data_IF_306631910164
#
_entry.id   IF_306631910164
#
_cell.length_a   1.000
_cell.length_b   1.000
_cell.length_c   1.000
_cell.angle_alpha   90.00
_cell.angle_beta   90.00
_cell.angle_gamma   90.00
#
_symmetry.space_group_name_H-M   'P 1'
#
loop_
_entity.id
_entity.type
_entity.pdbx_description
1 polymer ?
#
# COMPACT_ATOMS: atom_id res chain seq x y z
N UNK A 1 15.99 -6.10 32.02
CA UNK A 1 15.43 -6.94 31.13
C UNK A 1 14.62 -5.67 30.59
N UNK A 2 15.26 -4.93 29.32
CA UNK A 2 14.59 -3.94 28.41
C UNK A 2 12.94 -4.60 27.75
N UNK A 3 12.17 -3.67 27.62
CA UNK A 3 10.68 -3.76 27.89
C UNK A 3 11.02 -3.41 26.04
N UNK A 4 9.84 -3.61 25.79
CA UNK A 4 9.51 -4.17 23.70
C UNK A 4 8.38 -2.90 23.94
N UNK A 5 8.52 -1.56 22.90
CA UNK A 5 8.26 -0.39 23.00
C UNK A 5 7.75 -0.04 22.11
N UNK A 6 6.21 0.56 21.85
CA UNK A 6 5.62 0.70 19.94
C UNK A 6 5.32 2.47 20.40
N UNK A 7 5.46 2.88 19.33
CA UNK A 7 4.78 4.26 19.17
C UNK A 7 4.25 4.00 17.58
N UNK A 8 2.97 5.14 17.36
CA UNK A 8 2.35 5.57 16.50
C UNK A 8 2.24 7.15 16.76
N UNK A 9 2.19 7.54 15.23
CA UNK A 9 2.14 8.91 14.71
C UNK A 9 1.02 9.49 13.89
N UNK A 10 -0.22 10.32 14.61
CA UNK A 10 -1.04 11.07 13.88
C UNK A 10 -0.78 12.63 14.38
N UNK A 11 -0.38 12.72 15.21
CA UNK A 11 -0.02 14.03 15.88
C UNK A 11 0.51 14.15 17.33
N UNK A 12 0.27 12.93 18.01
CA UNK A 12 0.36 12.69 18.91
C UNK A 12 1.54 11.59 19.31
N UNK A 13 2.56 11.24 20.12
CA UNK A 13 3.05 10.01 20.50
C UNK A 13 2.62 8.95 21.08
N UNK A 14 1.90 8.04 21.04
CA UNK A 14 1.38 7.41 21.85
C UNK A 14 2.11 6.01 22.27
N UNK A 15 2.47 6.07 23.65
CA UNK A 15 3.14 4.47 23.89
C UNK A 15 1.96 3.87 24.49
N UNK A 16 2.17 2.68 24.42
CA UNK A 16 1.65 1.21 24.86
C UNK A 16 2.51 -0.05 25.34
N UNK A 17 2.87 -0.10 26.30
CA UNK A 17 3.32 -1.58 26.84
C UNK A 17 2.44 -2.78 26.40
N UNK A 18 3.57 -3.56 26.21
CA UNK A 18 3.14 -5.64 25.79
C UNK A 18 2.81 -5.75 24.59
N UNK A 19 4.12 -6.30 24.27
CA UNK A 19 3.61 -7.75 23.14
C UNK A 19 5.00 -8.04 22.46
N UNK A 20 4.70 -9.41 21.88
CA UNK A 20 5.58 -10.61 21.80
C UNK A 20 6.97 -10.68 20.90
N UNK A 21 7.54 -11.93 20.63
CA UNK A 21 8.81 -11.94 20.23
C UNK A 21 9.32 -11.22 18.75
N UNK A 22 9.74 -9.25 18.79
CA UNK A 22 10.62 -9.15 18.18
C UNK A 22 11.69 -9.41 17.97
N UNK A 23 12.75 -9.95 17.20
CA UNK A 23 14.23 -9.75 16.93
C UNK A 23 14.96 -9.07 17.73
N UNK A 24 15.75 -10.03 18.80
CA UNK A 24 16.67 -9.45 19.81
C UNK A 24 17.36 -7.96 19.51
N UNK A 25 17.39 -7.57 18.18
CA UNK A 25 18.12 -6.65 17.88
C UNK A 25 17.59 -5.24 17.67
N UNK A 26 16.23 -5.42 17.53
CA UNK A 26 15.02 -4.44 17.22
C UNK A 26 14.36 -4.39 19.10
N UNK A 27 14.31 -3.33 19.03
CA UNK A 27 13.97 -2.53 20.51
C UNK A 27 12.91 -1.72 20.28
N UNK A 28 12.39 -1.37 19.44
CA UNK A 28 10.98 -0.26 19.11
C UNK A 28 10.77 -0.41 17.99
N UNK A 29 9.34 -0.39 17.82
CA UNK A 29 8.49 -0.14 16.43
C UNK A 29 7.97 0.92 16.26
N UNK A 30 7.57 1.72 15.05
CA UNK A 30 7.35 2.66 14.93
C UNK A 30 6.29 2.79 13.90
N UNK A 31 4.90 2.85 13.87
CA UNK A 31 3.94 2.81 12.82
C UNK A 31 3.49 4.31 12.44
N UNK A 32 3.68 4.29 10.93
CA UNK A 32 3.62 6.33 10.71
C UNK A 32 2.36 5.43 9.76
N UNK A 33 1.37 7.07 9.57
CA UNK A 33 0.16 6.89 8.93
C UNK A 33 0.56 7.89 7.43
N UNK A 34 0.09 7.68 6.31
CA UNK A 34 0.43 8.22 5.05
C UNK A 34 0.30 9.53 5.36
N UNK A 35 -1.10 10.10 6.02
CA UNK A 35 -1.95 11.11 5.50
C UNK A 35 -0.82 12.26 6.50
N UNK A 36 0.20 11.57 7.30
CA UNK A 36 1.16 12.12 8.83
C UNK A 36 2.21 12.05 8.06
N UNK A 37 2.85 11.47 6.84
CA UNK A 37 4.29 11.03 6.67
C UNK A 37 4.78 13.01 6.01
N UNK A 38 5.08 13.90 6.98
CA UNK A 38 5.69 15.23 7.16
C UNK A 38 6.66 15.40 7.24
N UNK A 39 7.30 16.38 7.36
CA UNK A 39 8.98 16.86 7.77
C UNK A 39 8.89 16.67 9.02
N UNK A 40 7.66 17.51 9.63
CA UNK A 40 7.48 17.97 11.13
C UNK A 40 7.57 16.73 11.90
N UNK A 41 6.42 15.76 11.64
CA UNK A 41 6.48 14.50 12.00
C UNK A 41 7.89 14.03 12.00
N UNK A 42 8.38 14.01 11.00
CA UNK A 42 9.76 13.17 11.23
C UNK A 42 10.90 13.90 11.93
N UNK A 43 11.00 15.18 12.44
CA UNK A 43 11.34 16.02 13.24
C UNK A 43 10.96 15.19 14.84
N UNK A 44 9.78 15.31 14.90
CA UNK A 44 8.67 15.48 16.46
C UNK A 44 9.79 13.72 16.48
N UNK A 45 9.68 12.81 15.26
CA UNK A 45 9.87 11.69 16.29
C UNK A 45 11.15 11.52 16.37
N UNK A 46 12.11 11.87 15.51
CA UNK A 46 13.64 11.92 16.17
C UNK A 46 13.59 12.32 17.92
N UNK A 47 13.62 14.06 17.84
CA UNK A 47 13.29 14.40 19.26
C UNK A 47 12.58 13.69 20.23
N UNK A 48 11.58 13.08 20.20
CA UNK A 48 10.75 12.49 21.06
C UNK A 48 11.33 11.21 21.43
N UNK A 49 12.38 10.76 20.59
CA UNK A 49 12.83 9.43 20.58
C UNK A 49 13.95 9.72 21.28
N UNK A 50 14.51 10.55 21.06
CA UNK A 50 16.00 10.91 21.62
C UNK A 50 15.81 11.00 23.34
N UNK A 51 15.07 11.78 23.51
CA UNK A 51 14.07 12.22 24.70
C UNK A 51 13.94 10.73 25.75
N UNK A 52 13.06 10.16 25.26
CA UNK A 52 12.15 8.97 25.66
C UNK A 52 13.17 7.81 25.71
N UNK A 53 14.13 7.52 25.14
CA UNK A 53 15.17 6.11 24.88
C UNK A 53 16.16 6.78 25.22
N UNK A 54 17.04 7.18 26.10
CA UNK A 54 18.42 7.50 25.60
C UNK A 54 19.10 6.12 26.01
N UNK A 55 19.97 6.08 24.58
CA UNK A 55 20.85 5.23 24.50
C UNK A 55 20.14 3.82 23.79
N UNK A 56 18.56 3.92 23.11
CA UNK A 56 18.66 3.40 22.14
C UNK A 56 19.28 3.79 20.44
N UNK A 57 19.80 3.32 19.70
CA UNK A 57 20.34 3.34 18.61
C UNK A 57 19.03 3.61 17.47
N UNK A 58 19.03 4.59 17.34
CA UNK A 58 17.30 4.71 16.16
C UNK A 58 17.51 4.26 15.30
N UNK A 59 18.91 4.50 14.42
CA UNK A 59 19.03 3.33 13.17
C UNK A 59 19.37 2.15 12.90
N UNK A 60 19.69 1.58 13.95
CA UNK A 60 19.74 -0.08 14.54
C UNK A 60 18.71 -0.67 14.94
N UNK A 61 18.17 -0.30 16.15
CA UNK A 61 17.34 -1.00 17.17
C UNK A 61 15.75 -0.12 17.07
N UNK A 62 15.75 0.54 15.78
CA UNK A 62 14.09 0.89 15.37
C UNK A 62 13.79 0.56 14.20
N UNK A 63 12.59 -0.15 14.20
CA UNK A 63 11.71 -0.79 12.70
C UNK A 63 10.87 0.15 12.74
N UNK A 64 11.00 1.21 11.28
CA UNK A 64 9.54 2.34 10.84
C UNK A 64 8.86 1.44 9.73
N UNK A 65 7.75 1.48 10.20
CA UNK A 65 6.40 1.23 9.17
C UNK A 65 5.64 2.35 8.79
N UNK A 66 5.68 2.40 7.50
CA UNK A 66 4.52 3.20 6.77
C UNK A 66 3.54 2.23 6.24
N UNK A 67 2.66 3.54 6.54
CA UNK A 67 1.35 3.06 5.54
C UNK A 67 1.47 3.76 4.20
N UNK A 68 0.93 2.81 3.43
CA UNK A 68 0.94 3.68 1.98
C UNK A 68 -0.68 3.32 1.33
N UNK A 69 -0.81 4.20 0.55
CA UNK A 69 -1.96 3.88 -0.46
C UNK A 69 -1.92 2.42 -1.52
N UNK A 70 -2.75 1.85 -1.00
CA UNK A 70 -3.21 1.01 -1.61
C UNK A 70 -2.69 0.39 -3.40
N UNK A 71 -3.00 1.65 -3.69
CA UNK A 71 -2.66 1.61 -5.18
C UNK A 71 -0.90 2.31 -5.45
N UNK A 72 -0.40 2.24 -4.51
CA UNK A 72 1.37 2.47 -4.80
C UNK A 72 2.33 1.66 -5.61
N UNK A 73 2.77 1.97 -6.56
CA UNK A 73 3.51 1.23 -7.10
C UNK A 73 4.80 0.95 -6.80
N UNK A 74 5.44 0.08 -7.18
CA UNK A 74 6.85 0.14 -6.29
C UNK A 74 7.82 1.39 -6.89
N UNK A 75 7.39 2.02 -7.64
CA UNK A 75 8.43 3.52 -8.06
C UNK A 75 7.89 4.29 -7.16
N UNK A 76 6.41 4.48 -6.43
CA UNK A 76 6.09 5.23 -5.86
C UNK A 76 6.90 4.86 -4.26
N UNK A 77 6.62 3.70 -4.06
CA UNK A 77 7.50 3.02 -2.80
C UNK A 77 8.97 3.31 -2.65
N UNK A 78 9.80 3.17 -3.82
CA UNK A 78 10.81 3.64 -4.36
C UNK A 78 11.08 5.46 -3.52
N UNK A 79 10.41 6.30 -4.08
CA UNK A 79 10.33 8.05 -4.42
C UNK A 79 10.30 8.15 -2.78
N UNK A 80 9.04 7.65 -2.17
CA UNK A 80 8.53 7.41 -0.55
C UNK A 80 10.18 7.14 -0.08
N UNK A 81 10.54 6.22 0.04
CA UNK A 81 12.15 5.60 0.50
C UNK A 81 13.40 6.87 0.72
N UNK A 82 12.88 7.54 -0.48
CA UNK A 82 13.83 8.04 -0.87
C UNK A 82 13.63 9.78 0.10
N UNK A 83 12.63 10.04 0.57
CA UNK A 83 11.75 11.08 1.14
C UNK A 83 12.35 10.65 2.22
N UNK A 84 12.22 9.41 2.82
CA UNK A 84 12.27 9.32 3.96
C UNK A 84 14.04 9.10 4.30
N UNK A 85 14.44 8.88 4.01
CA UNK A 85 16.02 8.85 3.77
C UNK A 85 16.76 10.43 4.04
N UNK A 86 16.02 11.60 2.97
CA UNK A 86 16.06 12.92 2.67
C UNK A 86 15.56 13.46 4.09
N UNK A 87 14.82 12.90 4.83
CA UNK A 87 14.58 13.67 5.92
C UNK A 87 15.25 12.92 7.13
N UNK A 88 16.38 12.05 7.24
CA UNK A 88 17.25 11.26 7.70
C UNK A 88 16.25 10.78 8.87
N UNK A 89 15.49 9.68 8.83
CA UNK A 89 14.25 8.95 9.36
C UNK A 89 14.96 7.60 8.91
N UNK A 90 16.05 7.50 8.05
CA UNK A 90 17.25 6.18 7.55
C UNK A 90 18.20 6.92 6.97
N UNK A 91 19.79 6.15 7.72
CA UNK A 91 20.77 6.17 6.99
C UNK A 91 21.16 5.43 5.85
N UNK A 92 20.24 4.85 5.69
CA UNK A 92 20.85 3.92 3.85
C UNK A 92 19.26 3.64 3.40
N UNK A 93 19.31 4.07 2.24
CA UNK A 93 18.20 3.93 1.87
C UNK A 93 17.80 2.19 1.62
N UNK A 94 18.30 1.30 1.31
CA UNK A 94 18.85 -0.13 1.58
C UNK A 94 18.46 -0.75 2.76
N UNK A 95 18.28 -0.40 3.60
CA UNK A 95 17.70 -0.70 5.46
C UNK A 95 16.89 -1.70 4.98
N UNK A 96 16.73 -2.97 5.72
CA UNK A 96 15.97 -3.35 6.13
C UNK A 96 14.93 -3.28 7.50
N UNK A 97 15.28 -2.04 8.12
CA UNK A 97 14.79 -1.55 9.07
C UNK A 97 13.90 -0.67 8.80
N UNK A 98 13.30 0.05 7.10
CA UNK A 98 12.27 0.47 6.89
C UNK A 98 11.32 -0.74 5.95
N UNK A 99 9.95 -0.42 6.48
CA UNK A 99 8.78 -1.07 5.93
C UNK A 99 8.15 -0.56 5.49
N UNK A 100 6.97 -0.50 4.51
CA UNK A 100 6.02 -1.00 3.66
C UNK A 100 5.14 -1.28 3.99
N UNK A 101 3.73 -1.12 4.39
CA UNK A 101 2.58 -1.46 4.27
C UNK A 101 1.26 -1.15 3.89
N UNK A 102 0.46 -1.28 3.36
CA UNK A 102 -0.73 -0.77 2.76
C UNK A 102 -1.76 -0.34 4.14
N UNK A 103 -2.17 1.23 4.04
CA UNK A 103 -3.54 1.28 4.70
C UNK A 103 -4.68 0.09 4.95
N UNK A 104 -5.09 -0.51 4.04
CA UNK A 104 -5.94 -0.91 4.47
C UNK A 104 -5.71 -2.49 5.23
N UNK A 105 -4.12 -2.83 4.67
CA UNK A 105 -3.48 -3.91 5.23
C UNK A 105 -3.07 -3.67 6.73
N UNK A 106 -2.94 -2.57 7.36
CA UNK A 106 -2.51 -2.01 8.45
C UNK A 106 -3.93 -2.37 8.84
N UNK A 107 -4.88 -1.84 9.25
CA UNK A 107 -6.07 -1.66 9.50
C UNK A 107 -6.78 -2.66 9.47
N UNK A 108 -6.88 -3.29 8.36
CA UNK A 108 -7.37 -5.17 8.94
C UNK A 108 -6.28 -5.76 9.86
N UNK A 109 -5.05 -5.36 10.03
CA UNK A 109 -3.91 -6.34 11.11
C UNK A 109 -5.10 -5.25 12.50
N UNK A 110 -4.98 -4.66 12.67
CA UNK A 110 -5.61 -4.02 13.59
C UNK A 110 -6.93 -4.36 14.25
N UNK A 111 -7.91 -4.36 13.30
CA UNK A 111 -9.37 -5.14 13.23
C UNK A 111 -9.26 -6.28 13.95
N UNK A 112 -8.51 -7.31 13.38
CA UNK A 112 -8.16 -8.90 13.83
C UNK A 112 -7.96 -8.69 15.28
N UNK A 113 -6.67 -7.86 15.81
CA UNK A 113 -6.46 -7.65 17.14
C UNK A 113 -7.26 -7.30 18.08
N UNK A 114 -8.41 -6.23 17.77
CA UNK A 114 -9.56 -5.91 18.45
C UNK A 114 -10.26 -6.83 18.26
N UNK A 115 -10.58 -7.76 17.50
CA UNK A 115 -11.31 -9.13 17.16
C UNK A 115 -11.07 -10.54 18.28
N UNK A 116 -9.67 -10.44 18.10
CA UNK A 116 -8.87 -11.65 19.06
C UNK A 116 -9.71 -11.51 20.63
N UNK A 117 -9.50 -10.37 21.22
CA UNK A 117 -10.98 -9.71 22.66
C UNK A 117 -12.15 -10.17 22.21
N UNK A 118 -12.78 -10.50 21.45
CA UNK A 118 -13.96 -10.25 21.15
C UNK A 118 -14.76 -11.42 20.53
N UNK A 119 -14.11 -12.40 19.55
CA UNK A 119 -14.12 -13.75 18.96
C UNK A 119 -14.83 -13.83 18.12
N UNK A 120 -15.13 -12.75 17.04
CA UNK A 120 -15.26 -12.76 15.58
C UNK A 120 -14.10 -12.66 14.59
N UNK A 121 -15.01 -13.51 13.28
CA UNK A 121 -13.95 -13.73 12.18
C UNK A 121 -14.54 -12.65 11.45
N UNK A 122 -13.50 -11.82 10.29
CA UNK A 122 -13.70 -10.88 9.13
C UNK A 122 -13.44 -10.00 9.43
N UNK A 123 -13.60 -8.79 8.23
CA UNK A 123 -13.39 -7.26 8.37
C UNK A 123 -12.85 -6.67 7.02
N UNK A 124 -13.68 -5.57 6.68
CA UNK A 124 -13.77 -4.99 5.38
C UNK A 124 -13.14 -3.65 5.11
N UNK A 125 -12.21 -3.30 4.71
CA UNK A 125 -11.62 -2.31 4.05
C UNK A 125 -12.35 -2.50 2.28
N UNK A 126 -12.36 -1.90 1.46
CA UNK A 126 -12.52 -1.80 0.16
C UNK A 126 -11.45 -2.94 -0.59
N UNK A 127 -10.59 -4.10 0.14
CA UNK A 127 -9.79 -5.14 0.40
C UNK A 127 -10.29 -5.88 1.01
N UNK A 128 -11.00 -7.29 0.73
CA UNK A 128 -11.28 -8.55 1.12
C UNK A 128 -10.11 -9.27 1.36
N UNK A 129 -10.24 -9.18 3.07
CA UNK A 129 -9.19 -10.38 3.20
C UNK A 129 -9.95 -11.40 4.32
N UNK A 130 -9.19 -12.53 3.80
CA UNK A 130 -9.60 -13.29 4.72
C UNK A 130 -8.75 -14.09 6.19
N UNK A 131 -9.57 -14.10 7.37
CA UNK A 131 -8.52 -14.67 8.00
C UNK A 131 -8.10 -16.26 8.15
N UNK A 132 -6.91 -16.75 8.00
CA UNK A 132 -6.61 -17.84 7.86
C UNK A 132 -6.41 -18.61 9.73
N UNK A 133 -6.39 -20.18 9.71
CA UNK A 133 -6.76 -20.99 10.49
C UNK A 133 -5.46 -20.36 11.51
N UNK A 134 -4.26 -20.01 11.08
CA UNK A 134 -3.30 -19.54 12.20
C UNK A 134 -3.10 -17.99 12.73
N UNK A 135 -4.52 -17.32 12.22
CA UNK A 135 -4.39 -15.77 12.67
C UNK A 135 -3.84 -14.98 12.03
N UNK A 136 -3.46 -15.27 9.87
CA UNK A 136 -2.59 -14.73 9.82
C UNK A 136 -3.67 -13.75 8.59
N UNK A 137 -3.60 -13.30 7.79
CA UNK A 137 -3.92 -12.34 6.79
C UNK A 137 -3.82 -13.15 5.57
N UNK A 138 -4.30 -13.39 4.46
CA UNK A 138 -4.41 -13.33 3.14
C UNK A 138 -5.83 -12.52 1.99
N UNK A 139 -5.31 -11.97 1.46
CA UNK A 139 -5.75 -11.02 0.44
C UNK A 139 -6.47 -12.24 -1.00
N UNK A 140 -8.03 -11.54 -0.64
CA UNK A 140 -8.85 -12.60 -1.75
C UNK A 140 -9.15 -12.30 -3.00
N UNK A 141 -9.38 -10.65 -3.10
CA UNK A 141 -9.94 -10.33 -4.49
C UNK A 141 -9.25 -9.00 -4.76
N UNK A 142 -8.96 -8.57 -6.06
CA UNK A 142 -7.89 -7.76 -6.44
C UNK A 142 -9.04 -5.95 -5.41
N UNK A 143 -7.93 -5.53 -4.94
CA UNK A 143 -8.67 -3.53 -4.58
C UNK A 143 -9.52 -3.35 -5.60
N UNK A 144 -11.07 -3.10 -4.94
CA UNK A 144 -11.42 -1.67 -5.83
C UNK A 144 -12.11 -0.69 -5.24
N UNK A 145 -10.93 0.33 -5.12
CA UNK A 145 -11.54 1.63 -4.43
C UNK A 145 -12.14 2.34 -5.78
N UNK A 146 -12.53 3.18 -5.37
CA UNK A 146 -12.98 5.26 -6.09
C UNK A 146 -11.82 5.94 -5.12
N UNK A 147 -12.27 7.72 -5.34
CA UNK A 147 -11.93 8.27 -4.78
C UNK A 147 -13.44 8.82 -4.28
N UNK A 148 -13.67 8.47 -3.07
CA UNK A 148 -14.56 8.93 -2.01
C UNK A 148 -14.01 8.60 -0.43
N UNK A 149 -14.97 9.82 -0.15
CA UNK A 149 -14.18 10.07 1.63
C UNK A 149 -14.81 11.34 2.21
N UNK A 150 -14.60 11.91 3.40
CA UNK A 150 -15.11 13.24 3.98
C UNK A 150 -14.79 14.37 2.80
N UNK A 151 -13.65 14.74 2.62
CA UNK A 151 -13.04 15.45 1.62
C UNK A 151 -14.17 15.29 0.19
N UNK A 152 -15.18 14.90 -0.02
CA UNK A 152 -15.91 15.04 -1.06
C UNK A 152 -17.24 15.74 -0.70
N UNK A 153 -17.73 15.20 0.88
CA UNK A 153 -18.70 15.78 1.77
C UNK A 153 -18.09 17.65 1.80
N UNK A 154 -17.13 17.98 1.78
CA UNK A 154 -16.27 19.26 1.80
C UNK A 154 -16.86 19.87 1.34
N UNK A 155 -16.39 19.01 -0.82
CA UNK A 155 -16.25 19.98 -2.16
C UNK A 155 -18.07 20.29 -2.08
N UNK A 156 -18.72 19.42 -2.13
CA UNK A 156 -20.32 19.56 -1.74
C UNK A 156 -20.58 20.96 -1.21
N UNK A 157 -20.40 21.06 0.37
CA UNK A 157 -20.85 21.73 1.23
C UNK A 157 -20.08 23.44 0.64
N UNK A 158 -18.97 23.51 0.37
CA UNK A 158 -18.34 24.53 -0.46
C UNK A 158 -18.70 24.93 -1.82
N UNK A 159 -18.99 24.25 -2.37
CA UNK A 159 -19.80 24.18 -3.85
C UNK A 159 -21.26 24.93 -3.42
N UNK A 160 -22.32 24.46 -2.01
CA UNK A 160 -23.65 25.02 -2.19
C UNK A 160 -23.03 26.57 -1.34
N UNK A 161 -21.85 26.84 -0.98
CA UNK A 161 -21.56 28.55 -0.43
C UNK A 161 -21.04 28.85 -1.48
N UNK A 162 -20.46 28.78 -2.21
CA UNK A 162 -20.22 29.17 -3.38
C UNK A 162 -21.39 29.53 -4.47
N UNK A 163 -22.70 28.58 -4.66
CA UNK A 163 -24.24 28.90 -5.33
C UNK A 163 -24.52 30.12 -4.41
N UNK A 164 -24.24 30.12 -2.98
CA UNK A 164 -25.38 30.76 -1.93
C UNK A 164 -24.73 32.18 -1.56
N UNK A 165 -23.37 33.06 -1.77
CA UNK A 165 -22.60 33.90 -1.82
C UNK A 165 -21.96 34.52 -2.99
N UNK A 166 -21.97 33.53 -4.18
CA UNK A 166 -21.51 34.24 -5.27
C UNK A 166 -19.67 33.36 -5.71
N UNK A 167 -19.13 33.44 -6.36
CA UNK A 167 -17.89 33.44 -6.99
C UNK A 167 -16.47 34.58 -6.37
N UNK A 168 -15.73 33.94 -5.87
CA UNK A 168 -14.44 35.11 -5.43
C UNK A 168 -14.15 35.25 -4.11
N UNK A 169 -14.06 36.38 -4.10
CA UNK A 169 -13.57 36.05 -1.94
C UNK A 169 -14.51 36.62 -1.25
N UNK A 170 -15.54 36.05 -1.84
CA UNK A 170 -16.85 36.18 -1.06
C UNK A 170 -16.34 35.06 0.03
N UNK A 171 -15.98 33.73 0.08
CA UNK A 171 -15.69 33.16 1.38
C UNK A 171 -14.88 33.78 2.40
N UNK A 172 -13.74 34.31 1.55
CA UNK A 172 -12.96 35.21 2.51
C UNK A 172 -13.66 36.08 3.13
N UNK A 173 -14.27 37.08 2.93
CA UNK A 173 -15.20 37.97 3.30
C UNK A 173 -16.08 36.93 4.66
N UNK A 174 -16.63 36.21 4.02
CA UNK A 174 -17.59 35.47 5.25
C UNK A 174 -16.79 34.90 6.51
N UNK A 175 -15.55 34.78 6.52
CA UNK A 175 -14.92 34.72 7.77
C UNK A 175 -14.32 36.31 8.16
N UNK A 176 -14.23 37.27 7.02
CA UNK A 176 -13.86 38.13 8.07
C UNK A 176 -14.92 38.75 8.51
N UNK A 177 -16.28 38.82 7.98
CA UNK A 177 -17.35 39.66 8.78
C UNK A 177 -17.97 38.85 9.65
N UNK A 178 -17.77 37.88 9.90
CA UNK A 178 -18.50 36.73 11.35
C UNK A 178 -19.98 36.19 10.69
N UNK A 179 -20.19 36.21 9.58
CA UNK A 179 -21.35 35.60 9.51
C UNK A 179 -22.31 34.32 9.80
N UNK A 180 -23.47 34.21 10.51
CA UNK A 180 -23.82 32.94 10.20
C UNK A 180 -25.04 32.50 9.64
N UNK A 181 -24.65 31.16 9.12
CA UNK A 181 -25.56 30.10 8.12
C UNK A 181 -26.12 29.65 9.01
N UNK A 182 -27.17 29.33 8.66
CA UNK A 182 -28.36 28.09 9.01
C UNK A 182 -28.47 27.37 7.99
N UNK A 183 -27.83 26.39 8.47
CA UNK A 183 -28.30 25.19 7.22
C UNK A 183 -28.98 23.84 7.58
N UNK A 184 -30.51 23.94 6.67
CA UNK A 184 -31.09 22.46 7.41
C UNK A 184 -30.77 21.37 6.88
N UNK A 185 -31.32 20.55 7.55
CA UNK A 185 -31.20 18.95 8.01
C UNK A 185 -31.03 18.21 6.50
N UNK A 186 -32.15 18.72 5.26
CA UNK A 186 -32.03 17.90 4.30
C UNK A 186 -30.85 18.27 3.38
N UNK A 187 -30.53 19.73 3.37
CA UNK A 187 -29.16 20.53 2.68
C UNK A 187 -28.65 19.95 2.95
N UNK A 188 -28.03 19.44 4.28
CA UNK A 188 -26.50 18.60 4.78
C UNK A 188 -26.97 17.47 4.54
N UNK A 189 -27.71 16.89 4.35
CA UNK A 189 -27.79 15.43 3.59
C UNK A 189 -27.56 14.93 2.63
N UNK A 190 -27.77 16.35 1.37
CA UNK A 190 -27.66 16.17 0.54
C UNK A 190 -26.48 16.16 -0.11
N UNK A 191 -25.47 16.62 0.57
CA UNK A 191 -23.65 16.51 0.99
C UNK A 191 -23.17 15.15 0.71
N UNK A 192 -24.23 14.70 1.74
CA UNK A 192 -23.25 13.24 2.42
C UNK A 192 -23.75 12.20 1.35
N UNK A 193 -25.09 12.39 0.79
CA UNK A 193 -25.74 11.16 -0.09
C UNK A 193 -25.08 10.63 -1.39
N UNK A 194 -24.66 11.30 -2.48
CA UNK A 194 -23.67 11.11 -3.41
C UNK A 194 -22.41 10.42 -3.20
N UNK A 195 -22.04 11.07 -1.64
CA UNK A 195 -20.65 10.04 -1.10
C UNK A 195 -21.01 9.09 -0.59
N UNK A 196 -22.02 9.08 0.13
CA UNK A 196 -22.19 7.29 0.78
C UNK A 196 -23.05 6.68 -0.25
N UNK A 197 -23.56 6.85 -1.29
CA UNK A 197 -24.05 5.77 -2.55
C UNK A 197 -23.41 5.52 -2.95
N UNK A 198 -21.94 6.33 -3.15
CA UNK A 198 -20.74 5.76 -3.76
C UNK A 198 -20.62 4.54 -3.04
N UNK A 199 -19.91 4.91 -1.95
CA UNK A 199 -19.28 3.62 -0.91
C UNK A 199 -20.23 2.65 -0.81
N UNK A 200 -21.87 2.91 -0.68
CA UNK A 200 -22.70 1.94 -0.28
C UNK A 200 -22.71 0.75 -1.83
N UNK A 201 -22.25 1.10 -3.36
CA UNK A 201 -22.18 0.62 -4.29
C UNK A 201 -20.82 -0.24 -3.93
N UNK A 202 -19.85 0.56 -3.68
CA UNK A 202 -18.53 -0.50 -4.13
C UNK A 202 -18.79 -1.55 -3.22
N UNK A 203 -19.34 -1.34 -1.46
CA UNK A 203 -19.40 -2.40 -0.92
C UNK A 203 -20.26 -3.27 -1.55
N UNK A 204 -21.39 -2.95 -2.32
CA UNK A 204 -22.19 -4.15 -2.90
C UNK A 204 -21.48 -4.98 -3.47
N UNK A 205 -20.67 -4.36 -4.25
CA UNK A 205 -20.03 -5.14 -5.97
C UNK A 205 -19.20 -6.28 -4.91
N UNK A 206 -18.32 -5.62 -3.83
CA UNK A 206 -17.89 -6.48 -2.99
C UNK A 206 -18.27 -7.89 -2.56
N UNK A 207 -19.23 -7.02 -1.53
CA UNK A 207 -20.31 -8.40 -0.92
C UNK A 207 -20.42 -9.44 -1.75
N UNK A 208 -21.23 -9.13 -2.76
CA UNK A 208 -21.79 -9.82 -3.84
C UNK A 208 -20.79 -10.84 -4.01
N UNK A 209 -19.72 -10.63 -3.88
CA UNK A 209 -18.59 -11.49 -4.50
C UNK A 209 -17.89 -12.68 -3.79
N UNK A 210 -17.89 -11.69 -2.22
CA UNK A 210 -17.20 -13.06 -1.19
C UNK A 210 -18.09 -13.34 -0.43
N UNK A 211 -19.15 -12.57 0.04
CA UNK A 211 -20.05 -13.17 0.83
C UNK A 211 -19.17 -12.67 2.57
N UNK A 212 -19.51 -11.12 2.86
CA UNK A 212 -18.71 -11.31 4.10
C UNK A 212 -19.16 -10.99 5.61
N UNK A 213 -18.93 -12.18 6.22
CA UNK A 213 -19.70 -11.95 7.91
C UNK A 213 -19.80 -11.11 8.92
N UNK A 214 -18.39 -10.04 8.32
CA UNK A 214 -18.39 -8.80 9.61
C UNK A 214 -17.31 -7.37 8.88
N UNK A 215 -17.80 -6.53 8.70
CA UNK A 215 -17.32 -5.46 8.19
C UNK A 215 -16.91 -4.28 9.24
N UNK A 216 -15.96 -4.22 9.05
CA UNK A 216 -15.09 -2.42 9.94
C UNK A 216 -15.37 -1.21 9.43
N UNK A 217 -15.75 -0.56 10.32
CA UNK A 217 -15.50 1.15 9.23
C UNK A 217 -14.89 1.60 10.22
N UNK A 218 -13.60 2.26 9.48
CA UNK A 218 -12.74 2.50 9.73
C UNK A 218 -12.41 4.02 9.33
N UNK A 219 -11.18 5.14 9.91
CA UNK A 219 -10.92 6.50 9.03
C UNK A 219 -11.67 8.00 9.59
N UNK A 220 -11.57 8.66 8.95
CA UNK A 220 -12.02 9.78 10.17
C UNK A 220 -13.60 9.75 9.43
N UNK A 221 -13.94 9.61 8.14
CA UNK A 221 -15.68 9.69 7.41
C UNK A 221 -16.00 8.56 8.39
N UNK A 222 -15.52 7.47 8.96
CA UNK A 222 -16.51 6.48 9.74
C UNK A 222 -17.08 6.77 10.94
N UNK A 223 -16.82 8.08 11.31
CA UNK A 223 -17.10 8.82 12.80
C UNK A 223 -18.57 9.12 12.41
N UNK A 224 -19.21 9.01 10.71
CA UNK A 224 -20.27 9.61 10.70
C UNK A 224 -21.29 8.53 10.87
N UNK A 225 -21.73 9.18 11.93
CA UNK A 225 -23.60 8.18 12.59
C UNK A 225 -24.10 7.87 11.24
N UNK A 226 -24.54 9.14 10.10
CA UNK A 226 -25.19 8.90 9.26
C UNK A 226 -24.73 7.86 8.30
N UNK A 227 -23.11 7.65 7.78
CA UNK A 227 -22.48 6.74 6.85
C UNK A 227 -23.02 5.32 7.81
N UNK A 228 -22.65 5.16 9.21
CA UNK A 228 -22.89 4.13 9.71
C UNK A 228 -23.79 3.29 9.90
N UNK A 229 -25.17 4.37 9.78
CA UNK A 229 -26.76 3.80 9.46
C UNK A 229 -27.12 3.48 8.65
N UNK A 230 -26.82 4.00 7.86
CA UNK A 230 -26.60 3.94 6.35
C UNK A 230 -26.19 2.47 6.15
N UNK A 231 -25.10 2.19 6.32
CA UNK A 231 -24.47 0.76 5.90
C UNK A 231 -25.05 -0.45 6.97
N UNK A 232 -25.14 -0.26 8.28
CA UNK A 232 -26.03 -1.15 9.24
C UNK A 232 -27.24 -1.69 8.52
N UNK A 233 -28.31 -0.71 8.18
CA UNK A 233 -29.10 -0.88 7.48
C UNK A 233 -29.02 -1.57 5.99
N UNK A 234 -28.41 -1.15 5.26
CA UNK A 234 -28.15 -1.52 4.12
C UNK A 234 -27.66 -3.26 4.03
N UNK A 235 -26.58 -3.51 4.56
CA UNK A 235 -26.03 -4.73 4.74
C UNK A 235 -26.17 -4.81 6.45
N UNK A 236 -27.69 -5.69 6.64
CA UNK A 236 -27.95 -6.13 7.65
C UNK A 236 -27.71 -7.99 8.19
N UNK A 237 -27.13 -8.09 7.30
CA UNK A 237 -26.92 -9.48 7.90
C UNK A 237 -25.61 -9.74 7.40
N UNK A 238 -24.68 -8.55 7.85
CA UNK A 238 -22.97 -8.46 7.92
C UNK A 238 -23.34 -7.48 9.61
N UNK A 239 -22.31 -8.15 10.28
CA UNK A 239 -21.86 -7.87 11.56
C UNK A 239 -21.01 -6.04 11.16
N UNK A 240 -21.45 -5.49 11.30
CA UNK A 240 -21.00 -3.85 10.89
C UNK A 240 -20.55 -3.29 12.06
N UNK A 241 -19.16 -2.98 12.51
CA UNK A 241 -18.40 -2.84 13.63
C UNK A 241 -17.89 -1.52 13.55
N UNK A 242 -17.21 -1.09 14.75
CA UNK A 242 -16.41 0.72 14.66
C UNK A 242 -15.18 0.25 15.61
N UNK A 243 -14.14 0.15 15.42
CA UNK A 243 -13.43 0.03 16.34
C UNK A 243 -12.75 1.17 17.37
N UNK A 244 -12.23 1.31 18.62
CA UNK A 244 -11.67 2.22 18.83
C UNK A 244 -10.47 3.11 18.47
N UNK A 245 -10.16 4.27 18.06
CA UNK A 245 -9.27 4.53 17.37
C UNK A 245 -9.06 4.44 16.39
N UNK A 246 -10.92 4.66 15.48
CA UNK A 246 -10.48 4.49 14.15
C UNK A 246 -9.89 5.13 13.42
N UNK A 247 -9.02 6.63 13.33
CA UNK A 247 -8.70 7.35 12.68
C UNK A 247 -7.18 6.51 12.71
N UNK A 248 -6.42 6.37 13.66
CA UNK A 248 -5.60 5.79 14.08
C UNK A 248 -5.03 4.30 13.45
N UNK A 249 -6.20 3.40 13.42
CA UNK A 249 -6.13 1.92 12.76
C UNK A 249 -5.14 1.92 11.85
N UNK A 250 -4.77 2.36 10.95
CA UNK A 250 -3.81 1.47 10.10
C UNK A 250 -2.57 2.05 10.83
N UNK A 251 -2.38 2.86 11.17
CA UNK A 251 -0.98 3.06 11.88
C UNK A 251 -0.45 2.21 13.09
N UNK A 252 -1.94 2.23 14.04
CA UNK A 252 -1.62 1.05 14.68
C UNK A 252 -1.68 -0.27 14.51
N UNK A 253 -1.83 -0.39 13.43
CA UNK A 253 -2.06 -2.00 12.60
C UNK A 253 -0.35 -2.20 11.12
N UNK A 254 -0.07 -0.99 11.46
CA UNK A 254 1.38 -0.66 11.03
C UNK A 254 2.12 -1.46 12.09
N UNK A 255 2.16 -0.92 13.21
CA UNK A 255 3.23 -1.42 14.39
C UNK A 255 3.04 -2.77 14.60
N UNK A 256 1.76 -3.42 14.76
CA UNK A 256 1.39 -4.63 15.07
C UNK A 256 1.97 -5.66 13.66
N UNK A 257 1.91 -5.45 12.81
CA UNK A 257 2.74 -5.75 11.55
C UNK A 257 4.22 -5.98 11.80
N UNK A 258 4.91 -4.52 12.23
CA UNK A 258 6.46 -4.55 12.07
C UNK A 258 7.15 -5.64 13.70
N UNK A 259 5.87 -5.55 14.51
CA UNK A 259 6.45 -6.18 15.91
C UNK A 259 6.67 -7.83 15.11
N UNK A 260 5.54 -8.76 14.82
CA UNK A 260 4.82 -9.82 13.94
C UNK A 260 4.67 -9.36 12.29
N UNK A 261 5.57 -9.58 11.26
CA UNK A 261 5.54 -9.39 9.82
C UNK A 261 4.71 -10.85 9.76
N UNK A 262 5.04 -12.01 10.26
CA UNK A 262 4.44 -13.30 9.77
C UNK A 262 2.56 -13.16 9.90
N UNK A 263 2.28 -12.14 10.06
CA UNK A 263 1.06 -11.89 10.43
C UNK A 263 0.36 -11.64 9.17
N UNK A 264 1.17 -11.13 8.06
CA UNK A 264 0.49 -10.95 6.34
C UNK A 264 1.04 -12.49 6.09
N UNK A 265 0.37 -13.37 5.32
CA UNK A 265 0.90 -14.73 4.69
C UNK A 265 1.33 -14.61 2.83
N UNK A 266 0.28 -13.83 2.50
CA UNK A 266 0.17 -13.43 1.21
C UNK A 266 -0.57 -12.54 0.69
N UNK A 267 -0.01 -12.30 -0.47
CA UNK A 267 -0.70 -11.06 -0.93
C UNK A 267 -1.13 -11.31 -2.60
N UNK A 268 -2.30 -10.42 -3.22
CA UNK A 268 -2.83 -10.29 -4.43
C UNK A 268 -1.97 -9.40 -5.26
N UNK A 269 -0.54 -10.07 -6.31
CA UNK A 269 -0.39 -8.64 -7.08
C UNK A 269 -1.19 -8.30 -8.12
N UNK A 270 -0.98 -6.70 -7.66
CA UNK A 270 -1.23 -5.34 -8.63
C UNK A 270 -1.55 -5.47 -10.38
N UNK A 271 0.32 -5.94 -10.32
CA UNK A 271 0.28 -5.73 -11.44
C UNK A 271 1.02 -6.98 -12.19
N UNK A 272 1.56 -6.86 -13.49
CA UNK A 272 2.00 -8.34 -14.15
C UNK A 272 3.53 -7.56 -14.64
N UNK A 273 4.75 -8.42 -13.98
CA UNK A 273 5.79 -8.31 -13.97
C UNK A 273 6.58 -8.38 -14.90
N UNK A 274 7.93 -8.50 -15.62
CA UNK A 274 8.58 -9.06 -16.32
C UNK A 274 9.75 -8.00 -16.86
N UNK A 275 10.42 -9.07 -18.15
CA UNK A 275 11.40 -8.75 -18.25
C UNK A 275 11.67 -8.53 -19.71
N UNK A 276 12.29 -7.63 -20.44
CA UNK A 276 12.86 -7.42 -21.61
C UNK A 276 13.77 -8.81 -22.17
N UNK A 277 13.35 -9.26 -23.19
CA UNK A 277 14.31 -10.49 -23.44
C UNK A 277 14.71 -10.46 -25.29
N UNK A 278 15.52 -10.93 -25.82
CA UNK A 278 15.76 -11.12 -26.90
C UNK A 278 16.14 -12.04 -27.51
N UNK A 279 15.30 -13.01 -27.38
CA UNK A 279 14.91 -14.32 -28.08
C UNK A 279 15.29 -14.50 -29.39
N UNK A 280 15.48 -15.41 -30.60
CA UNK A 280 15.50 -15.96 -31.91
C UNK A 280 14.54 -15.24 -32.16
N UNK A 281 13.91 -14.81 -33.13
CA UNK A 281 12.60 -14.99 -34.17
C UNK A 281 11.60 -15.96 -34.73
N UNK A 282 10.53 -16.49 -34.41
CA UNK A 282 10.26 -17.67 -34.41
C UNK A 282 9.00 -17.68 -35.34
N UNK A 283 8.38 -18.94 -36.19
CA UNK A 283 7.11 -18.70 -37.01
C UNK A 283 5.92 -18.49 -36.00
N UNK A 284 5.22 -17.40 -36.17
CA UNK A 284 4.11 -17.01 -35.41
C UNK A 284 4.21 -15.16 -34.78
N UNK A 285 5.71 -14.88 -35.13
CA UNK A 285 6.39 -13.52 -34.77
C UNK A 285 5.99 -12.35 -35.63
N UNK A 286 5.24 -11.30 -35.14
CA UNK A 286 5.21 -10.09 -36.08
C UNK A 286 6.39 -10.03 -37.19
N UNK A 287 6.45 -9.78 -38.50
CA UNK A 287 7.70 -10.01 -39.23
C UNK A 287 7.98 -8.24 -39.00
N UNK A 288 7.74 -7.66 -38.88
CA UNK A 288 7.84 -6.34 -39.04
C UNK A 288 8.66 -5.56 -37.51
N UNK A 289 8.63 -6.63 -36.53
CA UNK A 289 9.87 -6.80 -35.35
C UNK A 289 10.90 -7.22 -35.34
N UNK A 290 11.26 -8.02 -36.74
CA UNK A 290 12.50 -8.45 -36.84
C UNK A 290 13.57 -7.82 -37.25
N UNK A 291 14.67 -8.24 -36.12
CA UNK A 291 15.72 -7.08 -36.42
C UNK A 291 16.23 -7.81 -37.14
N UNK A 292 17.63 -7.26 -37.56
CA UNK A 292 18.61 -7.69 -38.92
C UNK A 292 19.31 -8.96 -38.67
N UNK A 293 19.57 -9.02 -37.11
CA UNK A 293 20.25 -10.20 -36.77
C UNK A 293 19.34 -11.42 -36.49
N UNK A 294 17.94 -11.35 -36.92
CA UNK A 294 17.63 -12.29 -36.92
C UNK A 294 16.60 -12.51 -35.73
N UNK A 295 16.88 -12.23 -34.87
CA UNK A 295 15.95 -11.78 -33.14
C UNK A 295 15.12 -10.66 -33.08
N UNK A 296 14.40 -11.15 -31.81
CA UNK A 296 13.27 -10.05 -31.81
C UNK A 296 12.99 -9.73 -30.13
N UNK A 297 12.71 -8.60 -29.43
CA UNK A 297 12.42 -8.19 -28.77
C UNK A 297 10.95 -8.30 -28.19
N UNK A 298 11.28 -8.90 -27.23
CA UNK A 298 9.49 -9.40 -26.30
C UNK A 298 9.70 -9.11 -24.93
N UNK A 299 8.50 -9.13 -24.44
CA UNK A 299 8.25 -8.91 -22.87
C UNK A 299 8.21 -10.68 -22.28
N UNK A 300 9.13 -11.45 -21.68
CA UNK A 300 9.02 -12.19 -20.93
C UNK A 300 8.16 -11.85 -19.45
N UNK A 301 6.84 -12.98 -19.21
CA UNK A 301 6.06 -12.89 -18.06
C UNK A 301 6.91 -13.49 -16.54
N UNK A 302 7.48 -13.04 -15.79
CA UNK A 302 7.45 -13.14 -14.51
C UNK A 302 6.55 -13.44 -13.41
N UNK A 303 5.56 -12.49 -13.34
CA UNK A 303 4.72 -12.69 -12.48
C UNK A 303 3.50 -12.10 -12.90
N UNK A 304 2.02 -12.98 -12.64
CA UNK A 304 0.99 -12.36 -13.74
C UNK A 304 0.16 -11.60 -12.20
N UNK A 305 -0.55 -10.39 -12.67
CA UNK A 305 -1.70 -10.29 -11.94
C UNK A 305 -2.84 -10.92 -11.58
N UNK A 306 -3.03 -10.47 -10.28
CA UNK A 306 -3.74 -11.40 -9.51
C UNK A 306 -3.67 -12.54 -9.27
N UNK A 307 -2.14 -13.01 -9.54
CA UNK A 307 -2.01 -14.14 -8.88
C UNK A 307 -1.46 -14.10 -7.33
N UNK A 308 -1.64 -14.21 -6.21
CA UNK A 308 -1.68 -14.64 -4.75
C UNK A 308 0.32 -15.22 -4.91
N UNK A 309 0.90 -14.37 -4.03
CA UNK A 309 2.39 -14.37 -3.76
C UNK A 309 2.36 -14.19 -2.43
N UNK A 310 3.12 -15.61 -1.86
CA UNK A 310 3.43 -15.38 -0.26
C UNK A 310 4.40 -14.00 -0.10
N UNK A 311 4.47 -13.87 1.61
CA UNK A 311 5.24 -12.43 1.73
C UNK A 311 7.25 -13.06 1.45
N UNK A 312 7.65 -12.49 0.48
CA UNK A 312 9.08 -12.82 0.33
C UNK A 312 9.04 -13.77 -0.04
N UNK A 313 8.06 -14.50 -0.74
CA UNK A 313 8.69 -15.02 -2.25
C UNK A 313 9.65 -15.19 -3.14
N UNK A 314 10.63 -16.07 -3.39
CA UNK A 314 11.70 -15.89 -3.89
C UNK A 314 11.19 -16.61 -5.64
N UNK A 315 11.62 -15.97 -6.88
CA UNK A 315 11.78 -15.90 -8.07
C UNK A 315 12.88 -16.13 -8.74
N UNK A 316 13.13 -17.53 -9.88
CA UNK A 316 14.33 -17.21 -10.48
C UNK A 316 14.11 -17.33 -11.95
N UNK A 317 14.65 -16.61 -12.44
CA UNK A 317 14.69 -17.14 -14.04
C UNK A 317 16.19 -16.72 -14.18
N UNK A 318 16.42 -17.93 -15.31
CA UNK A 318 17.95 -17.66 -15.95
C UNK A 318 17.50 -17.41 -17.32
N UNK A 319 18.75 -16.46 -17.70
CA UNK A 319 19.29 -15.72 -19.17
C UNK A 319 20.55 -16.73 -19.20
N UNK A 320 20.65 -16.15 -20.76
CA UNK A 320 22.32 -16.01 -21.56
C UNK A 320 22.24 -15.26 -21.98
N UNK A 321 23.40 -14.78 -22.82
CA UNK A 321 23.63 -13.75 -23.39
C UNK A 321 23.69 -13.79 -24.86
N UNK A 322 22.91 -13.08 -25.68
CA UNK A 322 22.17 -12.63 -26.73
C UNK A 322 23.54 -12.97 -27.82
N UNK A 323 24.54 -12.77 -27.58
CA UNK A 323 25.72 -12.90 -28.09
C UNK A 323 26.92 -13.73 -27.58
N UNK A 324 27.53 -14.27 -28.46
CA UNK A 324 28.54 -14.79 -27.44
C UNK A 324 29.75 -14.21 -27.05
N UNK A 325 30.06 -13.10 -28.18
CA UNK A 325 30.91 -12.15 -27.77
C UNK A 325 30.68 -11.17 -26.18
N UNK A 326 29.21 -10.96 -26.13
CA UNK A 326 28.45 -10.60 -25.28
C UNK A 326 29.13 -10.18 -23.63
N UNK A 327 29.75 -8.82 -23.39
CA UNK A 327 30.49 -8.79 -22.10
C UNK A 327 29.63 -8.98 -21.06
N UNK A 328 28.38 -8.53 -20.86
CA UNK A 328 27.23 -8.50 -20.01
C UNK A 328 26.07 -9.13 -20.33
N UNK A 329 25.23 -8.64 -19.18
CA UNK A 329 23.61 -8.90 -19.67
C UNK A 329 22.29 -7.91 -18.80
N UNK A 330 22.20 -6.70 -19.71
CA UNK A 330 20.85 -5.76 -19.10
C UNK A 330 19.88 -6.52 -18.67
N UNK A 331 19.65 -6.64 -18.11
CA UNK A 331 18.47 -6.94 -17.42
C UNK A 331 17.15 -5.27 -17.06
N UNK A 332 16.35 -5.41 -18.26
CA UNK A 332 14.99 -4.31 -17.88
C UNK A 332 13.87 -4.64 -17.16
N UNK A 333 13.53 -4.32 -16.39
CA UNK A 333 12.35 -4.57 -15.60
C UNK A 333 11.28 -3.81 -15.85
N UNK A 334 10.23 -4.35 -16.14
CA UNK A 334 8.80 -3.66 -16.72
C UNK A 334 7.34 -4.41 -16.04
N UNK A 335 6.78 -3.48 -16.04
CA UNK A 335 5.20 -3.24 -15.30
C UNK A 335 4.05 -3.48 -16.55
N UNK A 336 2.99 -3.71 -15.81
CA UNK A 336 1.83 -3.24 -16.55
C UNK A 336 0.62 -3.95 -15.57
N UNK A 337 -0.51 -2.74 -15.94
CA UNK A 337 -1.93 -3.20 -15.32
C UNK A 337 -2.52 -4.35 -16.37
N UNK A 338 -2.87 -4.62 -17.53
CA UNK A 338 -2.89 -5.72 -18.14
C UNK A 338 -2.38 -7.13 -17.78
N UNK A 339 -3.33 -8.05 -17.74
CA UNK A 339 -3.26 -9.11 -17.07
C UNK A 339 -2.22 -10.26 -18.39
N UNK A 340 -2.16 -9.29 -19.54
CA UNK A 340 -1.07 -10.27 -20.80
C UNK A 340 -0.34 -8.76 -21.20
N UNK A 341 1.24 -9.46 -21.57
CA UNK A 341 1.50 -8.71 -22.54
C UNK A 341 2.43 -9.48 -23.55
N UNK A 342 3.01 -9.17 -24.63
CA UNK A 342 3.83 -9.85 -25.63
C UNK A 342 5.17 -9.04 -25.98
N UNK A 343 4.90 -7.31 -26.02
CA UNK A 343 5.74 -6.48 -26.17
C UNK A 343 6.10 -5.41 -24.91
N UNK A 344 7.27 -5.17 -24.62
CA UNK A 344 7.78 -4.21 -23.78
C UNK A 344 7.72 -2.41 -24.16
N UNK A 345 7.01 -2.65 -25.21
CA UNK A 345 6.53 -1.11 -25.84
C UNK A 345 5.48 -1.14 -25.92
N UNK A 346 4.16 -2.28 -25.51
CA UNK A 346 2.63 -1.99 -25.44
C UNK A 346 1.99 -0.75 -25.04
N UNK A 347 0.78 -0.19 -25.36
CA UNK A 347 0.22 0.91 -24.44
C UNK A 347 0.25 -0.05 -22.77
N UNK A 348 0.68 1.01 -22.16
CA UNK A 348 0.28 0.76 -20.31
C UNK A 348 1.20 -0.35 -19.88
N UNK A 349 2.39 -0.43 -20.79
CA UNK A 349 3.82 -0.83 -20.40
C UNK A 349 4.28 0.28 -19.78
N UNK A 350 5.26 0.10 -18.33
CA UNK A 350 5.97 1.12 -17.61
C UNK A 350 7.75 0.55 -17.31
N UNK A 351 8.35 1.06 -17.56
CA UNK A 351 9.87 0.43 -17.17
C UNK A 351 9.83 0.41 -15.47
N UNK A 352 10.19 -0.44 -14.52
CA UNK A 352 10.86 -0.38 -13.64
C UNK A 352 12.19 -0.16 -13.22
N UNK A 353 12.89 -0.21 -13.89
CA UNK A 353 14.39 -0.61 -13.71
C UNK A 353 15.44 -1.30 -14.75
N UNK A 354 16.36 -1.14 -14.55
CA UNK A 354 17.72 -1.57 -15.37
C UNK A 354 18.38 -2.11 -14.34
N UNK A 355 18.96 -3.27 -14.73
CA UNK A 355 20.46 -3.92 -13.76
C UNK A 355 21.70 -4.47 -14.36
N UNK A 356 22.26 -4.10 -14.55
CA UNK A 356 23.63 -4.90 -15.24
C UNK A 356 24.12 -5.63 -15.17
N UNK A 357 25.01 -7.13 -15.38
CA UNK A 357 25.85 -7.79 -15.00
C UNK A 357 26.18 -8.26 -16.09
N UNK A 358 28.23 -7.84 -15.48
CA UNK A 358 29.20 -7.90 -16.48
C UNK A 358 29.33 -9.45 -16.47
N UNK A 359 29.94 -9.77 -17.20
CA UNK A 359 30.39 -10.95 -18.48
C UNK A 359 31.60 -11.12 -18.97
N UNK A 360 32.75 -10.35 -18.01
CA UNK A 360 34.07 -10.40 -18.98
C UNK A 360 34.62 -11.13 -19.70
N UNK A 361 34.15 -12.68 -19.14
CA UNK A 361 34.68 -13.77 -19.69
C UNK A 361 33.82 -14.44 -20.76
N UNK A 362 34.16 -14.56 -22.17
CA UNK A 362 33.58 -14.67 -23.51
C UNK A 362 34.36 -16.07 -23.71
N UNK A 363 35.09 -16.72 -23.13
CA UNK A 363 35.56 -17.83 -23.74
C UNK A 363 34.35 -19.11 -24.03
N UNK A 364 33.44 -19.12 -23.29
CA UNK A 364 32.10 -20.24 -23.16
C UNK A 364 31.11 -19.36 -24.10
N UNK A 365 31.45 -18.47 -24.65
CA UNK A 365 30.72 -18.11 -25.65
C UNK A 365 28.83 -17.58 -25.17
N UNK A 366 28.20 -18.69 -25.64
CA UNK A 366 26.40 -18.28 -25.19
C UNK A 366 25.98 -19.16 -23.92
N UNK A 367 27.05 -20.23 -23.83
CA UNK A 367 26.97 -21.09 -22.42
C UNK A 367 27.57 -20.53 -21.05
N UNK A 368 26.91 -19.32 -20.54
CA UNK A 368 27.18 -18.67 -19.88
C UNK A 368 25.48 -17.75 -19.30
N UNK A 369 25.16 -19.07 -17.95
CA UNK A 369 23.95 -18.72 -17.63
C UNK A 369 24.17 -17.96 -16.36
N UNK A 370 22.99 -16.64 -16.54
CA UNK A 370 23.06 -15.91 -15.59
C UNK A 370 21.87 -16.16 -14.73
N UNK A 371 21.70 -16.45 -13.60
CA UNK A 371 20.57 -17.01 -12.42
C UNK A 371 19.92 -15.43 -12.18
N UNK A 372 19.00 -15.00 -11.73
CA UNK A 372 18.29 -13.82 -11.69
C UNK A 372 17.64 -14.26 -10.39
N UNK A 373 17.65 -14.20 -9.14
CA UNK A 373 16.64 -14.45 -8.10
C UNK A 373 15.71 -13.07 -7.57
N UNK A 374 14.97 -13.28 -7.79
CA UNK A 374 14.50 -11.68 -7.11
C UNK A 374 13.07 -11.96 -6.09
N UNK A 375 12.63 -10.81 -5.36
CA UNK A 375 11.45 -11.03 -4.28
C UNK A 375 10.42 -9.76 -4.84
N UNK A 376 9.73 -10.01 -4.56
CA UNK A 376 8.45 -8.49 -5.07
C UNK A 376 7.78 -8.27 -3.87
N UNK A 377 8.47 -6.80 -3.89
CA UNK A 377 7.82 -6.00 -2.67
C UNK A 377 6.74 -5.64 -2.40
N UNK A 378 5.96 -6.89 -1.78
CA UNK A 378 4.44 -6.56 -2.33
C UNK A 378 3.51 -5.67 -1.24
#
# INVERSE_FOLDING_TARGET
MLQKEFVYVERHVYQFDFLPEVPTDIRVVVGIGFAFANVETCEIIKEDFERRWPGIDFFRMVRLVFTVPAEFTEKTKSIMRQCIYDAGLINNSGTQNLKFITEPEAAAIYCMNVLKDHRLKSGVDLTVRKLLDNNQLGEVTEHSGDVCGGAYVDKEFLRFLEDKVGNGNALDKLEEDDWEIDIDFETIKSFFDPVVNRIIRLISIQHDECKCNVMFLIGGFSESKYLQQTIKQRFSQCKVAVPPYLTAAAACGAVEYGLDMDTVKNRVLKWTYGIKVYPKFEEGDLPLRKESDGHIYKFLLMAKRGVQVEVDQRFSETMYPSKPDAMGILFSFYYTAKKTAEYCDEPGMHKLGEFDVDLPDTHLGKDRPVTLEYVLEQ
#
